data_IF_257393599743
#
_entry.id   IF_257393599743
#
_cell.length_a   1.000
_cell.length_b   1.000
_cell.length_c   1.000
_cell.angle_alpha   90.00
_cell.angle_beta   90.00
_cell.angle_gamma   90.00
#
_symmetry.space_group_name_H-M   'P 1'
#
loop_
_entity.id
_entity.type
_entity.pdbx_description
1 polymer ?
#
# COMPACT_ATOMS: atom_id res chain seq x y z
N UNK A 1 12.15 -6.32 6.51
CA UNK A 1 10.74 -5.66 6.08
C UNK A 1 10.88 -5.58 4.86
N UNK A 2 12.37 -5.43 3.77
CA UNK A 2 12.20 -5.68 2.54
C UNK A 2 13.06 -6.96 2.11
N UNK A 3 12.97 -7.51 1.05
CA UNK A 3 13.73 -8.52 0.84
C UNK A 3 15.69 -7.59 0.47
N UNK A 4 16.27 -8.58 0.65
CA UNK A 4 17.81 -8.02 0.75
C UNK A 4 18.18 -8.55 -1.16
N UNK A 5 17.74 -8.77 -1.90
CA UNK A 5 18.39 -9.12 -3.36
C UNK A 5 17.12 -8.66 -3.98
N UNK A 6 17.06 -7.43 -4.93
CA UNK A 6 15.94 -7.30 -5.84
C UNK A 6 16.49 -7.49 -7.23
N UNK A 7 17.63 -8.03 -7.58
CA UNK A 7 18.29 -8.24 -8.79
C UNK A 7 17.95 -9.78 -9.66
N UNK A 8 16.50 -9.96 -8.97
CA UNK A 8 15.38 -10.91 -9.85
C UNK A 8 14.23 -10.42 -9.44
N UNK A 9 13.40 -10.68 -11.05
CA UNK A 9 12.23 -10.52 -10.91
C UNK A 9 11.21 -10.68 -9.90
N UNK A 10 11.63 -11.69 -9.35
CA UNK A 10 10.55 -12.40 -8.49
C UNK A 10 11.17 -11.35 -6.72
N UNK A 11 12.51 -10.57 -6.81
CA UNK A 11 12.51 -10.07 -5.68
C UNK A 11 11.94 -8.52 -5.81
N UNK A 12 12.30 -7.78 -6.91
CA UNK A 12 11.08 -6.97 -7.53
C UNK A 12 9.81 -6.95 -7.30
N UNK A 13 9.44 -7.98 -7.53
CA UNK A 13 7.86 -8.03 -6.82
C UNK A 13 7.37 -7.80 -5.62
N UNK A 14 8.36 -8.92 -5.06
CA UNK A 14 7.94 -8.67 -3.78
C UNK A 14 8.54 -7.68 -3.01
N UNK A 15 9.46 -6.95 -3.67
CA UNK A 15 10.33 -5.43 -3.05
C UNK A 15 8.32 -4.61 -3.33
N UNK A 16 8.36 -4.28 -4.31
CA UNK A 16 7.31 -3.72 -5.08
C UNK A 16 6.12 -3.75 -4.34
N UNK A 17 5.51 -5.03 -3.35
CA UNK A 17 4.35 -5.83 -2.38
C UNK A 17 4.88 -5.24 -1.13
N UNK A 18 5.64 -4.89 -0.95
CA UNK A 18 6.39 -4.44 0.56
C UNK A 18 6.07 -3.31 0.36
N UNK A 19 6.93 -2.56 -0.63
CA UNK A 19 6.36 -0.61 -0.80
C UNK A 19 5.15 -0.53 -0.46
N UNK A 20 4.64 -0.90 -1.24
CA UNK A 20 2.74 -0.36 -1.21
C UNK A 20 2.21 -0.55 -0.23
N UNK A 21 2.26 -2.01 0.19
CA UNK A 21 1.98 -2.15 1.91
C UNK A 21 2.52 -1.12 2.65
N UNK A 22 4.02 -0.66 2.87
CA UNK A 22 4.52 0.39 3.49
C UNK A 22 3.15 1.50 3.68
N UNK A 23 3.56 2.06 2.08
CA UNK A 23 2.88 3.23 1.68
C UNK A 23 1.13 3.93 2.16
N UNK A 24 0.66 2.53 1.90
CA UNK A 24 -0.80 2.50 2.28
C UNK A 24 -0.92 2.15 4.10
N UNK A 25 0.31 2.05 4.35
CA UNK A 25 0.49 1.97 6.32
C UNK A 25 0.37 3.31 6.58
N UNK A 26 1.75 3.81 6.33
CA UNK A 26 2.08 5.52 5.86
C UNK A 26 0.51 6.50 5.67
N UNK A 27 0.22 6.02 5.19
CA UNK A 27 -0.97 6.83 4.65
C UNK A 27 -2.36 6.75 5.77
N UNK A 28 -2.67 5.42 6.14
CA UNK A 28 -3.71 5.49 6.95
C UNK A 28 -3.42 5.48 8.43
N UNK A 29 -1.97 5.53 8.66
CA UNK A 29 -1.99 6.12 9.71
C UNK A 29 -1.68 7.90 9.99
N UNK A 30 -1.27 8.26 8.97
CA UNK A 30 -1.22 9.81 9.30
C UNK A 30 -2.75 10.47 9.39
N UNK A 31 -3.23 9.72 8.16
CA UNK A 31 -4.96 10.10 8.06
C UNK A 31 -5.86 9.62 9.30
N UNK A 32 -5.41 8.96 10.33
CA UNK A 32 -5.94 8.58 11.35
C UNK A 32 -7.37 7.97 11.02
N UNK A 33 -7.35 6.49 10.24
CA UNK A 33 -8.10 5.97 9.17
C UNK A 33 -8.48 4.86 10.34
N UNK A 34 -7.75 4.48 11.03
CA UNK A 34 -7.27 3.37 11.91
C UNK A 34 -6.81 3.44 13.35
N UNK A 35 -7.14 3.26 14.54
CA UNK A 35 -6.78 3.27 15.84
C UNK A 35 -5.03 3.01 15.72
N UNK A 36 -4.45 3.32 16.81
CA UNK A 36 -3.24 3.03 17.06
C UNK A 36 -2.44 1.65 17.14
N UNK A 37 -3.41 0.95 18.10
CA UNK A 37 -3.44 -0.75 18.26
C UNK A 37 -3.36 -1.35 16.65
N UNK A 38 -4.16 -0.86 15.93
CA UNK A 38 -4.02 -1.50 14.20
C UNK A 38 -2.61 -1.55 13.86
N UNK A 39 -2.19 -1.14 14.55
CA UNK A 39 -0.21 -0.64 14.12
C UNK A 39 0.26 -1.40 14.76
N UNK A 40 1.32 -1.68 14.45
CA UNK A 40 3.07 -2.26 14.90
C UNK A 40 3.84 -0.94 14.58
N UNK A 41 4.84 -0.96 15.39
CA UNK A 41 6.24 -0.21 15.04
C UNK A 41 7.19 -1.04 14.30
N UNK A 42 8.13 -0.69 13.68
CA UNK A 42 8.83 -1.47 12.28
C UNK A 42 10.06 -0.36 12.57
N UNK A 43 11.34 -0.81 12.63
CA UNK A 43 12.46 -0.13 11.78
C UNK A 43 13.20 -0.29 10.90
N UNK A 44 13.36 0.72 9.77
CA UNK A 44 13.80 0.70 8.43
C UNK A 44 14.63 1.60 8.86
N UNK A 45 16.01 1.88 8.45
CA UNK A 45 17.12 2.94 8.34
C UNK A 45 17.36 3.74 9.92
N UNK A 46 17.05 2.95 10.88
CA UNK A 46 17.01 4.02 11.99
C UNK A 46 16.36 4.90 12.24
N UNK A 47 14.80 4.21 11.74
CA UNK A 47 13.61 4.97 11.41
C UNK A 47 12.43 4.06 11.96
N UNK A 48 11.48 4.72 13.06
CA UNK A 48 10.61 3.65 13.56
C UNK A 48 9.11 4.19 12.69
N UNK A 49 8.77 2.75 12.15
CA UNK A 49 7.78 2.84 10.85
C UNK A 49 6.51 2.56 11.39
N UNK A 50 5.21 2.95 10.89
CA UNK A 50 4.09 2.55 11.26
C UNK A 50 3.65 1.53 10.62
N UNK A 51 3.43 -0.08 10.76
CA UNK A 51 3.21 -0.85 9.63
C UNK A 51 1.38 -1.80 10.22
N UNK A 52 0.60 -1.49 9.22
CA UNK A 52 -0.83 -1.85 9.79
C UNK A 52 -0.80 -3.41 9.72
N UNK A 53 -1.23 -4.14 10.82
CA UNK A 53 -0.94 -5.16 11.38
C UNK A 53 -2.55 -6.12 11.01
N UNK A 54 -2.39 -6.94 10.38
CA UNK A 54 -3.88 -8.15 10.27
C UNK A 54 -4.42 -8.58 11.47
N UNK A 55 -4.13 -7.97 12.37
CA UNK A 55 -4.69 -8.09 13.68
C UNK A 55 -6.51 -8.65 13.70
N UNK A 56 -6.84 -9.46 14.35
CA UNK A 56 -8.41 -9.32 14.46
C UNK A 56 -8.91 -8.85 15.26
N UNK A 57 -8.04 -7.87 16.11
CA UNK A 57 -8.46 -7.00 17.45
C UNK A 57 -9.30 -5.80 16.48
N UNK A 58 -8.75 -5.60 15.16
CA UNK A 58 -9.24 -4.46 14.59
C UNK A 58 -9.57 -5.27 12.99
N UNK A 59 -10.88 -5.05 12.89
CA UNK A 59 -11.35 -5.90 11.75
C UNK A 59 -11.59 -4.92 10.08
N UNK A 60 -11.54 -3.60 10.52
CA UNK A 60 -11.51 -3.35 9.12
C UNK A 60 -10.04 -3.09 8.28
N UNK A 61 -9.39 -2.61 9.48
CA UNK A 61 -7.73 -3.29 9.21
C UNK A 61 -6.96 -4.10 8.60
N UNK A 62 -7.48 -5.36 9.38
CA UNK A 62 -7.52 -6.57 8.84
C UNK A 62 -8.39 -6.91 7.67
N UNK A 63 -9.48 -6.36 7.15
CA UNK A 63 -10.04 -6.12 5.76
C UNK A 63 -8.81 -5.73 4.97
N UNK A 64 -8.66 -4.11 5.22
CA UNK A 64 -7.85 -3.78 4.02
C UNK A 64 -6.43 -4.26 4.09
N UNK A 65 -5.84 -5.26 4.93
CA UNK A 65 -4.73 -6.12 4.96
C UNK A 65 -5.10 -6.92 3.57
N UNK A 66 -6.51 -7.51 3.88
CA UNK A 66 -6.65 -8.96 2.88
C UNK A 66 -7.47 -8.29 1.38
N UNK A 67 -7.73 -7.03 1.50
CA UNK A 67 -7.98 -6.57 0.16
C UNK A 67 -6.71 -6.41 -0.44
N UNK A 68 -5.54 -5.41 0.54
CA UNK A 68 -4.22 -5.44 -0.47
C UNK A 68 -3.29 -7.59 -0.74
N UNK A 69 -3.91 -7.94 0.05
CA UNK A 69 -2.93 -9.27 -0.36
C UNK A 69 -3.75 -10.02 -1.91
N UNK A 70 -4.68 -10.19 -1.71
CA UNK A 70 -5.97 -10.19 -3.12
C UNK A 70 -5.46 -9.24 -4.12
N UNK A 71 -4.96 -7.99 -3.99
CA UNK A 71 -4.44 -7.11 -5.03
C UNK A 71 -3.09 -7.72 -5.61
N UNK A 72 -2.16 -8.05 -4.48
CA UNK A 72 -1.11 -8.66 -4.85
C UNK A 72 -0.98 -9.96 -5.28
N UNK A 73 -1.66 -10.52 -5.52
CA UNK A 73 -2.13 -11.86 -6.59
C UNK A 73 -2.35 -11.29 -8.05
N UNK A 74 -3.04 -10.39 -7.88
CA UNK A 74 -3.13 -10.15 -9.41
C UNK A 74 -1.85 -9.17 -10.05
N UNK A 75 -0.95 -8.51 -9.04
CA UNK A 75 0.63 -7.98 -9.12
C UNK A 75 1.60 -9.30 -10.05
N UNK A 76 1.38 -10.42 -8.83
CA UNK A 76 2.16 -11.70 -9.43
C UNK A 76 1.90 -11.85 -10.46
N UNK A 77 0.63 -12.18 -11.54
CA UNK A 77 0.36 -12.44 -12.52
C UNK A 77 0.51 -11.67 -13.71
N UNK A 78 1.39 -10.16 -13.40
CA UNK A 78 1.47 -9.10 -14.11
C UNK A 78 0.22 -8.76 -14.65
N UNK A 79 -1.06 -8.53 -14.15
CA UNK A 79 -2.08 -8.21 -14.87
C UNK A 79 -2.61 -7.17 -13.99
N UNK A 80 -2.12 -6.44 -12.93
CA UNK A 80 -2.56 -5.34 -12.08
C UNK A 80 -1.32 -3.83 -12.55
N UNK A 81 -2.35 -3.33 -13.37
CA UNK A 81 -1.65 -2.22 -14.36
C UNK A 81 -1.80 -0.51 -13.16
N UNK A 82 -3.17 -0.78 -12.53
CA UNK A 82 -2.70 0.44 -11.32
C UNK A 82 -3.81 -0.02 -10.38
N UNK A 83 -3.43 0.31 -8.87
CA UNK A 83 -3.79 0.11 -7.73
C UNK A 83 -4.05 1.58 -6.86
N UNK A 84 -5.79 2.02 -6.57
CA UNK A 84 -5.57 3.44 -6.19
C UNK A 84 -6.42 3.57 -4.80
N UNK A 85 -5.92 3.84 -3.64
CA UNK A 85 -6.46 4.24 -2.71
C UNK A 85 -7.11 5.56 -2.31
N UNK A 86 -8.35 5.26 -2.23
CA UNK A 86 -9.04 6.67 -2.15
C UNK A 86 -9.97 6.46 -0.86
N UNK A 87 -9.71 8.22 -0.14
CA UNK A 87 -10.33 8.41 0.50
C UNK A 87 -11.65 9.90 0.48
N UNK A 88 -12.80 8.93 0.96
CA UNK A 88 -14.09 9.37 0.54
C UNK A 88 -14.89 10.55 1.71
N UNK A 89 -15.53 11.73 1.56
CA UNK A 89 -16.02 12.23 2.34
C UNK A 89 -17.41 11.46 2.62
N UNK A 90 -18.57 11.88 3.73
CA UNK A 90 -19.54 11.39 4.33
C UNK A 90 -20.89 10.93 3.02
N UNK A 91 -20.20 11.72 1.86
CA UNK A 91 -21.31 11.54 0.25
C UNK A 91 -20.90 10.89 -0.37
N UNK A 92 -19.85 10.06 0.03
CA UNK A 92 -19.15 9.18 -0.81
C UNK A 92 -18.28 10.41 -2.14
N UNK A 93 -17.44 11.34 -1.63
CA UNK A 93 -17.05 12.26 -2.73
C UNK A 93 -15.76 12.15 -2.61
N UNK A 94 -14.83 11.64 -3.88
CA UNK A 94 -13.12 11.90 -3.57
C UNK A 94 -12.84 12.36 -2.91
N UNK A 95 -12.02 12.96 -2.04
CA UNK A 95 -11.55 13.99 -1.89
C UNK A 95 -10.00 14.32 -1.54
N UNK A 96 -9.21 12.82 -1.40
CA UNK A 96 -7.84 12.60 -1.68
C UNK A 96 -7.95 11.33 -2.20
N UNK A 97 -7.05 10.99 -3.37
CA UNK A 97 -6.45 9.77 -3.45
C UNK A 97 -5.20 9.32 -4.12
N UNK A 98 -4.25 7.78 -3.70
CA UNK A 98 -2.79 7.74 -3.75
C UNK A 98 -3.15 6.56 -4.82
N UNK A 99 -2.26 6.64 -6.07
CA UNK A 99 -2.28 5.66 -7.26
C UNK A 99 -0.88 5.13 -6.96
N UNK A 100 -0.69 3.67 -7.11
CA UNK A 100 0.47 2.69 -7.32
C UNK A 100 0.24 2.75 -8.77
N UNK A 101 0.74 2.79 -9.69
CA UNK A 101 1.01 2.58 -11.20
C UNK A 101 2.11 1.64 -11.29
N UNK A 102 1.95 0.24 -12.00
CA UNK A 102 2.57 -0.49 -12.03
C UNK A 102 2.78 -1.19 -13.66
N UNK A 103 4.18 -1.13 -14.18
CA UNK A 103 4.38 -1.17 -15.95
C UNK A 103 5.16 -2.46 -15.14
N UNK A 104 5.09 -4.05 -16.84
CA UNK A 104 5.60 -4.67 -17.02
C UNK A 104 6.13 -4.69 -18.32
N UNK A 105 7.58 -4.69 -18.17
CA UNK A 105 8.71 -4.90 -19.26
C UNK A 105 9.62 -6.29 -19.37
N UNK A 106 9.17 -7.21 -20.20
CA UNK A 106 9.87 -8.67 -19.85
C UNK A 106 9.56 -9.23 -18.92
N UNK A 107 10.66 -9.45 -17.91
CA UNK A 107 11.05 -9.71 -16.88
C UNK A 107 11.44 -8.39 -15.73
N UNK A 108 11.07 -7.37 -16.00
CA UNK A 108 11.42 -6.17 -15.39
C UNK A 108 9.82 -5.72 -14.74
N UNK A 109 9.37 -5.38 -13.80
CA UNK A 109 8.60 -4.64 -13.04
C UNK A 109 8.94 -3.02 -12.42
N UNK A 110 8.23 -2.13 -13.07
CA UNK A 110 8.67 -0.55 -12.18
C UNK A 110 7.40 -0.25 -11.34
N UNK A 111 7.22 0.85 -10.51
CA UNK A 111 6.10 1.15 -10.05
C UNK A 111 6.25 2.44 -9.85
N UNK A 112 5.42 3.58 -10.14
CA UNK A 112 5.17 4.88 -9.61
C UNK A 112 3.90 5.25 -8.69
N UNK A 113 4.41 6.45 -8.08
CA UNK A 113 3.41 6.47 -6.69
C UNK A 113 2.99 7.82 -7.56
N UNK A 114 1.74 8.18 -7.36
CA UNK A 114 0.49 9.60 -7.28
C UNK A 114 0.03 9.99 -6.31
N UNK A 115 -0.06 11.17 -6.27
CA UNK A 115 -1.25 11.13 -5.28
C UNK A 115 -2.31 12.70 -5.76
N UNK A 116 -3.51 12.94 -5.13
CA UNK A 116 -4.08 13.90 -5.57
C UNK A 116 -5.00 14.19 -4.71
N UNK A 117 -5.66 15.70 -4.05
CA UNK A 117 -6.38 16.24 -3.64
C UNK A 117 -7.56 16.86 -4.17
N UNK A 118 -8.76 16.54 -4.75
CA UNK A 118 -9.90 17.74 -5.04
C UNK A 118 -9.80 18.75 -4.17
N UNK A 119 -9.27 20.00 -4.77
CA UNK A 119 -9.96 21.22 -4.13
C UNK A 119 -11.00 21.89 -4.25
N UNK A 120 -11.85 21.93 -3.39
CA UNK A 120 -13.04 22.84 -3.94
C UNK A 120 -13.01 23.50 -4.59
N UNK A 121 -14.05 24.06 -5.95
CA UNK A 121 -14.07 24.88 -6.79
C UNK A 121 -14.86 25.45 -5.71
#
# INVERSE_FOLDING_TARGET
MFPNKVDTFVGSKKFIKKLTALVFSSITYMRGIFPENAYMINELGGRQLKVLTGSYTNHNAYLMIRWLKSAFEALDRNYMRQLIFEILDQKNTPIEYYSVDFSYKGDEVTCSLASGTQTEK
#
